data_IF_713828973547
#
_entry.id   IF_713828973547
#
_cell.length_a   1.000
_cell.length_b   1.000
_cell.length_c   1.000
_cell.angle_alpha   90.00
_cell.angle_beta   90.00
_cell.angle_gamma   90.00
#
_symmetry.space_group_name_H-M   'P 1'
#
loop_
_entity.id
_entity.type
_entity.pdbx_description
1 polymer ?
#
# COMPACT_ATOMS: atom_id res chain seq x y z
N UNK A 1 -23.34 -34.65 -63.71
CA UNK A 1 -23.41 -33.59 -62.22
C UNK A 1 -22.32 -34.39 -61.00
N UNK A 2 -22.37 -35.21 -60.91
CA UNK A 2 -21.55 -35.28 -59.65
C UNK A 2 -20.04 -35.30 -59.81
N UNK A 3 -19.28 -34.88 -60.56
CA UNK A 3 -17.63 -34.69 -60.58
C UNK A 3 -17.94 -32.88 -60.36
N UNK A 4 -19.02 -32.33 -60.27
CA UNK A 4 -18.62 -30.67 -60.07
C UNK A 4 -19.18 -30.46 -58.64
N UNK A 5 -19.53 -30.75 -57.87
CA UNK A 5 -19.83 -31.00 -56.58
C UNK A 5 -18.73 -31.49 -55.64
N UNK A 6 -17.81 -32.64 -56.11
CA UNK A 6 -16.81 -32.99 -55.70
C UNK A 6 -16.08 -31.96 -55.76
N UNK A 7 -15.37 -31.15 -56.61
CA UNK A 7 -14.70 -29.99 -56.63
C UNK A 7 -14.60 -28.69 -56.05
N UNK A 8 -15.86 -28.31 -55.95
CA UNK A 8 -16.88 -27.04 -54.73
C UNK A 8 -16.23 -28.05 -53.25
N UNK A 9 -17.10 -29.19 -53.13
CA UNK A 9 -16.34 -29.65 -51.82
C UNK A 9 -14.92 -29.19 -51.37
N UNK A 10 -13.74 -30.00 -51.91
CA UNK A 10 -12.56 -29.31 -52.07
C UNK A 10 -12.11 -28.31 -51.67
N UNK A 11 -12.55 -27.07 -52.68
CA UNK A 11 -12.27 -25.87 -53.04
C UNK A 11 -12.92 -25.41 -51.39
N UNK A 12 -13.96 -25.51 -51.28
CA UNK A 12 -14.27 -25.05 -49.59
C UNK A 12 -13.75 -25.42 -48.13
N UNK A 13 -12.75 -26.78 -48.76
CA UNK A 13 -11.93 -27.37 -47.72
C UNK A 13 -10.46 -26.55 -47.36
N UNK A 14 -10.54 -26.31 -48.81
CA UNK A 14 -9.29 -25.76 -49.22
C UNK A 14 -9.35 -23.77 -48.13
N UNK A 15 -10.48 -23.25 -48.83
CA UNK A 15 -10.48 -22.16 -48.29
C UNK A 15 -10.39 -22.14 -46.46
N UNK A 16 -11.80 -23.22 -45.71
CA UNK A 16 -11.45 -23.22 -44.72
C UNK A 16 -10.29 -23.68 -44.12
N UNK A 17 -9.63 -24.43 -44.55
CA UNK A 17 -7.90 -24.54 -44.08
C UNK A 17 -6.81 -23.23 -43.73
N UNK A 18 -6.90 -22.63 -45.30
CA UNK A 18 -6.27 -21.05 -45.23
C UNK A 18 -7.17 -20.28 -44.15
N UNK A 19 -7.89 -19.99 -43.55
CA UNK A 19 -8.79 -19.29 -42.63
C UNK A 19 -8.07 -19.62 -41.15
N UNK A 20 -8.11 -21.23 -41.00
CA UNK A 20 -7.44 -21.43 -39.44
C UNK A 20 -5.74 -21.25 -39.81
N UNK A 21 -5.64 -21.41 -40.42
CA UNK A 21 -3.91 -21.08 -40.38
C UNK A 21 -3.64 -19.51 -40.54
N UNK A 22 -4.39 -18.42 -40.67
CA UNK A 22 -3.94 -17.24 -40.86
C UNK A 22 -4.38 -16.31 -39.34
N UNK A 23 -4.86 -17.23 -38.45
CA UNK A 23 -5.32 -16.76 -37.03
C UNK A 23 -3.97 -17.15 -36.33
N UNK A 24 -3.28 -17.66 -36.29
CA UNK A 24 -1.89 -17.94 -35.50
C UNK A 24 -1.13 -16.84 -34.88
N UNK A 25 -0.65 -16.62 -36.19
CA UNK A 25 0.59 -15.81 -35.87
C UNK A 25 0.55 -14.59 -35.51
N UNK A 26 -0.30 -13.83 -35.69
CA UNK A 26 -0.24 -12.60 -35.74
C UNK A 26 -0.23 -12.11 -34.14
N UNK A 27 -1.29 -12.92 -33.23
CA UNK A 27 -2.46 -12.66 -32.10
C UNK A 27 -0.70 -12.76 -31.30
N UNK A 28 -0.63 -13.93 -31.56
CA UNK A 28 1.45 -14.15 -30.13
C UNK A 28 2.16 -13.21 -30.28
N UNK A 29 2.41 -12.70 -31.54
CA UNK A 29 3.63 -11.74 -31.64
C UNK A 29 3.18 -10.36 -30.87
N UNK A 30 1.96 -9.87 -30.96
CA UNK A 30 1.44 -8.61 -30.72
C UNK A 30 1.18 -8.90 -28.55
N UNK A 31 1.19 -9.87 -27.92
CA UNK A 31 1.47 -10.14 -26.73
C UNK A 31 2.57 -10.46 -25.79
N UNK A 32 3.89 -11.05 -27.24
CA UNK A 32 5.13 -11.01 -26.28
C UNK A 32 5.63 -9.90 -26.27
N UNK A 33 5.31 -9.15 -25.44
CA UNK A 33 6.26 -8.33 -24.32
C UNK A 33 7.57 -9.20 -24.01
N UNK A 34 8.45 -8.71 -24.63
CA UNK A 34 9.74 -9.38 -24.28
C UNK A 34 10.47 -8.95 -22.91
N UNK A 35 9.74 -9.48 -21.74
CA UNK A 35 9.59 -9.23 -20.62
C UNK A 35 10.98 -10.27 -19.73
N UNK A 36 12.43 -9.66 -19.53
CA UNK A 36 12.87 -10.86 -18.90
C UNK A 36 12.85 -11.28 -17.55
N UNK A 37 12.45 -12.84 -17.92
CA UNK A 37 11.75 -13.82 -17.04
C UNK A 37 13.36 -13.87 -15.90
N UNK A 38 12.94 -14.39 -15.13
CA UNK A 38 14.00 -15.02 -14.02
C UNK A 38 13.26 -16.43 -13.95
N UNK A 39 14.05 -17.67 -13.72
CA UNK A 39 13.15 -19.36 -13.25
C UNK A 39 13.77 -19.13 -11.88
N UNK A 40 12.95 -17.94 -10.82
CA UNK A 40 12.57 -18.13 -9.94
C UNK A 40 12.15 -17.18 -9.09
N UNK A 41 11.93 -17.12 -7.84
CA UNK A 41 10.81 -16.46 -6.85
C UNK A 41 11.64 -15.02 -7.37
N UNK A 42 10.75 -13.91 -7.02
CA UNK A 42 10.87 -12.81 -6.16
C UNK A 42 11.95 -12.67 -5.22
N UNK A 43 12.01 -13.19 -4.39
CA UNK A 43 13.40 -13.32 -3.44
C UNK A 43 14.79 -13.79 -4.17
N UNK A 44 14.72 -14.56 -4.92
CA UNK A 44 15.93 -15.11 -5.48
C UNK A 44 16.66 -14.22 -6.53
N UNK A 45 15.51 -13.38 -6.99
CA UNK A 45 15.71 -11.89 -7.85
C UNK A 45 16.22 -10.96 -7.68
N UNK A 46 16.11 -10.88 -6.12
CA UNK A 46 16.76 -9.66 -5.21
C UNK A 46 17.79 -10.27 -4.55
N UNK A 47 17.86 -11.40 -4.21
CA UNK A 47 19.36 -11.88 -3.95
C UNK A 47 20.65 -11.83 -5.29
N UNK A 48 19.88 -12.03 -6.25
CA UNK A 48 20.99 -12.34 -7.49
C UNK A 48 21.30 -10.95 -7.73
N UNK A 49 20.62 -10.22 -7.61
CA UNK A 49 20.97 -8.50 -7.61
C UNK A 49 22.42 -8.54 -6.67
N UNK A 50 23.12 -7.93 -7.39
CA UNK A 50 23.94 -7.03 -6.49
C UNK A 50 24.03 -5.80 -5.81
N UNK A 51 23.36 -5.47 -6.34
CA UNK A 51 23.06 -3.71 -6.05
C UNK A 51 21.71 -3.35 -4.73
N UNK A 52 21.28 -5.26 -4.47
CA UNK A 52 19.90 -4.88 -3.78
C UNK A 52 20.07 -5.98 -2.73
N UNK A 53 21.65 -6.06 -2.10
CA UNK A 53 21.94 -6.56 -0.68
C UNK A 53 21.48 -6.19 0.09
N UNK A 54 21.56 -4.90 0.46
CA UNK A 54 20.85 -4.45 1.62
C UNK A 54 19.68 -4.08 2.05
N UNK A 55 19.14 -4.29 0.68
CA UNK A 55 17.52 -4.47 0.54
C UNK A 55 17.10 -6.01 1.06
N UNK A 56 18.08 -7.27 0.92
CA UNK A 56 18.18 -8.72 1.03
C UNK A 56 18.22 -8.68 2.24
N UNK A 57 19.05 -8.24 2.95
CA UNK A 57 19.30 -8.49 4.48
C UNK A 57 18.26 -7.97 5.53
N UNK A 58 17.39 -6.66 4.72
CA UNK A 58 16.48 -6.20 5.33
C UNK A 58 15.11 -7.25 5.27
N UNK A 59 15.07 -7.79 4.22
CA UNK A 59 13.88 -8.71 3.95
C UNK A 59 14.60 -10.40 4.86
N UNK A 60 15.21 -10.20 4.93
CA UNK A 60 15.87 -11.36 6.34
C UNK A 60 15.74 -11.06 7.81
N UNK A 61 16.28 -9.98 8.34
CA UNK A 61 15.78 -8.90 9.15
C UNK A 61 14.82 -9.24 10.21
N UNK A 62 13.57 -8.55 8.88
CA UNK A 62 12.57 -8.43 9.15
C UNK A 62 11.33 -9.84 8.81
N UNK A 63 11.97 -10.76 8.42
CA UNK A 63 11.07 -12.11 7.73
C UNK A 63 10.58 -12.65 6.82
N UNK A 64 10.67 -11.15 6.17
CA UNK A 64 10.04 -11.10 4.65
C UNK A 64 10.34 -12.06 3.80
N UNK A 65 11.70 -12.79 4.15
CA UNK A 65 12.25 -13.62 3.07
C UNK A 65 11.49 -15.14 3.06
N UNK A 66 10.55 -15.10 4.07
CA UNK A 66 10.02 -15.96 4.26
C UNK A 66 8.16 -16.17 3.86
N UNK A 67 8.11 -14.44 4.47
CA UNK A 67 6.67 -13.99 3.53
C UNK A 67 6.73 -14.29 1.84
N UNK A 68 7.93 -14.09 1.51
CA UNK A 68 8.32 -14.12 -0.18
C UNK A 68 8.11 -15.40 -0.90
N UNK A 69 7.92 -16.21 0.57
CA UNK A 69 7.91 -17.80 -0.66
C UNK A 69 6.95 -18.44 -0.19
N UNK A 70 5.86 -17.33 0.21
CA UNK A 70 4.61 -17.91 0.31
C UNK A 70 3.84 -18.42 -0.77
N UNK A 71 2.19 -18.92 -0.95
CA UNK A 71 1.71 -18.64 -1.78
C UNK A 71 1.15 -17.63 -2.74
N UNK A 72 1.52 -16.51 -2.46
CA UNK A 72 1.06 -15.04 -3.14
C UNK A 72 1.79 -14.60 -4.15
N UNK A 73 1.19 -13.61 -4.99
CA UNK A 73 2.28 -13.14 -5.98
C UNK A 73 2.53 -11.50 -4.98
N UNK A 74 3.44 -10.89 -5.70
CA UNK A 74 4.23 -9.93 -5.17
C UNK A 74 4.74 -9.00 -6.13
N UNK A 75 4.63 -7.22 -6.16
CA UNK A 75 5.65 -6.77 -7.05
C UNK A 75 6.26 -6.14 -5.68
N UNK A 76 7.80 -5.91 -6.21
CA UNK A 76 8.43 -5.41 -5.10
C UNK A 76 9.19 -4.71 -5.98
N UNK A 77 9.68 -3.20 -5.16
CA UNK A 77 10.22 -1.87 -5.69
C UNK A 77 11.32 -1.90 -4.48
N UNK A 78 12.34 -2.45 -5.10
CA UNK A 78 13.76 -2.29 -4.42
C UNK A 78 14.36 -1.28 -4.35
N UNK A 79 14.74 -1.20 -3.40
CA UNK A 79 15.46 0.49 -3.48
C UNK A 79 16.92 -0.22 -3.69
N UNK A 80 18.08 0.21 -4.53
CA UNK A 80 19.35 0.18 -4.49
C UNK A 80 20.11 0.57 -3.11
N UNK A 81 20.85 -0.27 -2.91
CA UNK A 81 21.94 0.14 -1.60
C UNK A 81 22.79 1.51 -1.75
N UNK A 82 22.87 1.90 -2.33
CA UNK A 82 23.19 3.49 -2.71
C UNK A 82 21.93 4.46 -2.12
N UNK A 83 20.54 4.06 -2.10
CA UNK A 83 19.73 4.63 -1.88
C UNK A 83 18.89 4.25 -0.44
N UNK A 84 19.30 3.16 -0.45
CA UNK A 84 19.05 2.50 1.22
C UNK A 84 19.90 3.04 2.23
N UNK A 85 20.97 3.11 1.76
CA UNK A 85 22.40 3.60 2.79
C UNK A 85 22.15 5.41 2.90
N UNK A 86 21.55 5.98 2.04
CA UNK A 86 21.41 7.05 2.08
C UNK A 86 20.11 7.99 3.14
N UNK A 87 19.31 6.87 3.05
CA UNK A 87 18.05 7.22 3.51
C UNK A 87 18.19 6.98 5.10
N UNK A 88 19.18 5.48 5.68
CA UNK A 88 19.41 5.46 7.02
C UNK A 88 20.23 6.29 7.42
N UNK A 89 21.52 7.05 6.68
CA UNK A 89 22.52 8.37 7.00
C UNK A 89 21.61 9.41 7.11
N UNK A 90 20.51 9.75 7.18
CA UNK A 90 19.79 10.86 6.95
C UNK A 90 18.77 10.62 8.30
N UNK A 91 18.50 9.66 9.03
CA UNK A 91 17.52 9.77 10.01
C UNK A 91 18.48 9.74 11.59
N UNK A 92 17.51 10.19 12.36
CA UNK A 92 18.62 10.96 13.96
C UNK A 92 18.63 9.21 14.08
N UNK A 93 19.55 9.71 15.27
CA UNK A 93 20.02 8.01 16.30
C UNK A 93 18.60 7.54 16.99
N UNK A 94 18.58 6.18 16.88
CA UNK A 94 17.57 5.28 17.37
C UNK A 94 16.51 5.26 16.28
N UNK A 95 16.51 6.27 15.27
CA UNK A 95 15.16 5.94 14.02
C UNK A 95 15.21 5.06 13.48
N UNK A 96 16.26 4.16 13.04
CA UNK A 96 16.52 3.10 12.21
C UNK A 96 16.39 1.78 13.20
N UNK A 97 15.02 1.26 13.92
CA UNK A 97 15.13 0.66 14.38
C UNK A 97 14.23 -0.92 13.84
N UNK A 98 13.99 -1.68 14.63
CA UNK A 98 12.72 -2.97 14.22
C UNK A 98 12.13 -2.79 13.20
N UNK A 99 10.96 -1.60 14.45
CA UNK A 99 9.58 -1.18 13.74
C UNK A 99 9.94 -0.46 12.53
N UNK A 100 10.91 0.45 12.17
CA UNK A 100 11.28 0.98 10.87
C UNK A 100 11.70 0.58 9.86
N UNK A 101 12.66 -0.54 10.10
CA UNK A 101 12.65 -1.39 9.21
C UNK A 101 11.50 -2.04 8.79
N UNK A 102 10.69 -2.72 9.28
CA UNK A 102 9.57 -3.26 8.78
C UNK A 102 8.27 -2.43 8.42
N UNK A 103 8.38 -1.45 8.66
CA UNK A 103 7.36 -0.31 8.16
C UNK A 103 8.06 -0.03 6.69
N UNK A 104 9.54 0.16 6.63
CA UNK A 104 9.84 0.46 5.16
C UNK A 104 10.14 -0.66 4.27
N UNK A 105 10.23 -2.39 4.67
CA UNK A 105 10.15 -3.12 3.87
C UNK A 105 8.41 -3.61 3.20
N UNK A 106 7.65 -3.19 4.31
CA UNK A 106 5.89 -3.37 3.88
C UNK A 106 5.85 -2.02 2.90
N UNK A 107 6.52 -0.70 2.72
CA UNK A 107 6.04 0.21 1.77
C UNK A 107 6.91 -0.13 0.90
N UNK A 108 7.56 -0.93 0.10
CA UNK A 108 8.31 -1.76 -0.94
C UNK A 108 7.42 -2.72 -1.34
N UNK A 109 6.63 -3.48 -0.96
CA UNK A 109 5.92 -4.60 -1.57
C UNK A 109 4.17 -4.52 -1.85
N UNK A 110 4.02 -4.52 -2.68
CA UNK A 110 2.75 -4.97 -3.03
C UNK A 110 2.08 -6.29 -3.43
N UNK A 111 0.60 -6.59 -2.60
CA UNK A 111 0.67 -7.67 -3.79
C UNK A 111 0.03 -7.43 -5.25
N UNK A 112 0.18 -8.85 -6.14
CA UNK A 112 -0.03 -8.61 -7.26
C UNK A 112 0.87 -8.49 -8.22
N UNK A 113 1.08 -8.95 -9.55
CA UNK A 113 2.13 -8.60 -10.39
C UNK A 113 1.63 -7.92 -11.23
N UNK A 114 2.55 -6.27 -11.18
CA UNK A 114 2.69 -5.52 -12.09
C UNK A 114 3.59 -4.85 -12.71
N UNK A 115 3.70 -4.76 -14.30
CA UNK A 115 4.91 -4.31 -15.00
C UNK A 115 4.75 -2.43 -15.10
N UNK A 116 5.84 -2.42 -15.61
CA UNK A 116 5.62 -0.66 -15.75
C UNK A 116 5.22 -0.23 -16.04
N UNK A 117 4.67 -0.41 -17.26
CA UNK A 117 3.47 -0.60 -18.53
C UNK A 117 2.30 0.42 -17.10
N UNK A 118 2.04 -0.73 -16.40
CA UNK A 118 0.68 -0.88 -15.71
C UNK A 118 1.21 0.59 -14.68
N UNK A 119 1.96 0.42 -13.77
CA UNK A 119 2.44 1.20 -12.87
C UNK A 119 3.12 2.68 -13.04
N UNK A 120 3.43 2.90 -14.30
CA UNK A 120 4.03 4.47 -15.08
C UNK A 120 3.01 5.02 -15.60
N UNK A 121 1.69 4.58 -15.55
CA UNK A 121 0.39 5.79 -15.78
C UNK A 121 0.26 6.75 -15.02
N UNK A 122 0.05 7.84 -15.97
CA UNK A 122 -0.26 9.20 -15.07
C UNK A 122 -1.49 8.63 -13.82
N UNK A 123 -1.38 9.09 -12.82
CA UNK A 123 -2.11 8.52 -11.46
C UNK A 123 -1.97 7.26 -10.94
N UNK A 124 -1.19 6.33 -11.51
CA UNK A 124 -1.32 5.02 -10.87
C UNK A 124 -0.76 4.97 -9.44
N UNK A 125 -1.75 4.34 -8.67
CA UNK A 125 -1.44 3.53 -6.98
C UNK A 125 -1.36 2.65 -7.18
N UNK A 126 -0.30 2.26 -5.92
CA UNK A 126 0.10 0.62 -6.03
C UNK A 126 -0.08 0.76 -4.49
N UNK A 127 -1.16 -0.29 -3.96
CA UNK A 127 -1.57 -0.29 -2.28
C UNK A 127 -0.41 -0.97 -1.84
N UNK A 128 0.09 -0.42 -1.41
CA UNK A 128 1.20 -1.69 -0.43
C UNK A 128 1.02 -2.80 0.54
N UNK A 129 1.75 -3.32 0.89
CA UNK A 129 1.01 -4.43 2.29
C UNK A 129 0.92 -3.81 3.43
N UNK A 130 1.87 -2.49 3.64
CA UNK A 130 1.24 -1.80 4.94
C UNK A 130 0.30 -1.07 5.00
N UNK A 131 -0.67 -1.12 3.64
CA UNK A 131 -1.74 -0.67 3.26
C UNK A 131 -1.99 0.76 2.83
N UNK A 132 -0.84 1.40 2.58
CA UNK A 132 -0.41 2.85 2.02
C UNK A 132 -0.75 2.46 0.65
N UNK A 133 -1.31 3.75 0.08
CA UNK A 133 -1.58 3.87 -1.38
C UNK A 133 -0.05 4.92 -1.76
N UNK A 134 0.64 4.34 -2.47
CA UNK A 134 2.00 5.07 -3.29
C UNK A 134 1.71 5.43 -4.76
N UNK A 135 1.72 6.78 -5.10
CA UNK A 135 2.37 7.10 -6.40
C UNK A 135 3.08 6.97 -6.79
N UNK A 136 3.10 5.92 -7.87
CA UNK A 136 4.24 5.24 -8.65
C UNK A 136 5.31 6.51 -9.48
N UNK A 137 4.09 7.71 -10.04
CA UNK A 137 5.05 8.69 -10.96
C UNK A 137 6.04 9.55 -10.17
N UNK A 138 6.23 9.31 -8.79
CA UNK A 138 7.28 9.74 -7.92
C UNK A 138 8.56 9.25 -7.75
N UNK A 139 8.47 7.60 -8.58
CA UNK A 139 9.93 7.22 -8.45
C UNK A 139 9.84 6.98 -10.00
N UNK A 140 11.90 6.90 -10.02
CA UNK A 140 12.42 6.73 -11.28
C UNK A 140 13.22 5.02 -10.97
N UNK A 141 12.93 3.96 -12.36
CA UNK A 141 12.89 3.08 -11.96
C UNK A 141 14.15 2.94 -13.45
N UNK A 142 14.98 1.98 -12.59
CA UNK A 142 16.02 1.36 -13.48
C UNK A 142 15.70 0.49 -14.79
N UNK A 143 15.69 1.17 -15.94
CA UNK A 143 14.88 -0.14 -16.82
C UNK A 143 15.44 -1.18 -17.35
N UNK A 144 16.83 -1.61 -17.04
CA UNK A 144 17.73 -2.44 -17.25
C UNK A 144 17.84 -3.80 -16.45
N UNK A 145 17.35 -3.29 -14.87
CA UNK A 145 16.97 -4.19 -13.60
C UNK A 145 15.41 -4.24 -13.52
N UNK A 146 14.49 -3.67 -14.23
CA UNK A 146 12.81 -3.36 -13.82
C UNK A 146 12.14 -4.66 -14.95
N UNK A 147 11.03 -4.88 -14.52
CA UNK A 147 10.16 -5.81 -15.40
C UNK A 147 10.52 -7.42 -15.38
N UNK A 148 11.11 -7.82 -14.54
CA UNK A 148 11.98 -8.52 -14.09
C UNK A 148 10.94 -9.93 -13.59
N UNK A 149 9.96 -10.48 -14.72
CA UNK A 149 8.99 -11.37 -13.98
C UNK A 149 9.60 -13.01 -13.83
N UNK A 150 8.89 -12.85 -12.20
CA UNK A 150 9.46 -14.25 -11.17
C UNK A 150 8.17 -15.06 -11.25
N UNK A 151 8.23 -16.52 -10.74
CA UNK A 151 7.40 -17.33 -11.01
C UNK A 151 5.74 -16.76 -9.84
N UNK A 152 6.55 -15.95 -8.79
CA UNK A 152 5.50 -15.27 -7.92
C UNK A 152 5.69 -13.93 -7.36
N UNK A 153 5.73 -13.60 -8.82
CA UNK A 153 5.78 -11.88 -8.56
C UNK A 153 6.87 -10.65 -9.85
N UNK A 154 6.62 -10.13 -9.71
CA UNK A 154 7.74 -8.58 -10.59
C UNK A 154 8.67 -8.28 -9.68
N UNK A 155 9.76 -7.74 -10.16
CA UNK A 155 10.93 -7.02 -9.02
C UNK A 155 10.89 -5.91 -10.31
N UNK A 156 11.07 -5.04 -9.70
CA UNK A 156 11.63 -3.58 -10.19
C UNK A 156 12.35 -2.78 -8.93
N UNK A 157 13.91 -1.97 -10.22
CA UNK A 157 14.25 -1.35 -9.21
C UNK A 157 14.28 -0.23 -9.10
N UNK A 158 14.50 0.21 -7.92
CA UNK A 158 14.32 2.19 -7.65
C UNK A 158 15.70 2.94 -7.26
N UNK A 159 15.68 4.03 -7.60
CA UNK A 159 16.60 4.88 -7.22
C UNK A 159 16.87 5.58 -5.69
N UNK A 160 15.26 5.64 -5.31
CA UNK A 160 15.21 6.13 -3.99
C UNK A 160 14.26 5.22 -3.36
N UNK A 161 14.33 5.31 -1.65
CA UNK A 161 14.03 4.62 -0.64
C UNK A 161 12.03 5.42 -0.54
N UNK A 162 10.77 4.76 -0.75
CA UNK A 162 9.44 5.58 -1.02
C UNK A 162 9.33 5.42 1.13
N UNK A 163 9.68 6.55 1.63
CA UNK A 163 9.24 7.09 2.73
C UNK A 163 7.73 6.61 2.98
N UNK A 164 7.09 5.62 3.89
CA UNK A 164 5.91 5.63 4.34
C UNK A 164 5.42 7.24 4.94
N UNK A 165 4.41 7.66 4.14
CA UNK A 165 3.52 9.05 4.57
C UNK A 165 2.33 8.40 5.47
N UNK A 166 2.55 9.58 6.40
CA UNK A 166 1.70 9.35 7.68
C UNK A 166 0.01 9.22 7.05
N UNK A 167 -1.05 9.27 7.45
CA UNK A 167 -2.39 9.27 7.08
C UNK A 167 -2.46 10.30 8.27
N UNK A 168 -3.82 11.26 7.94
CA UNK A 168 -4.31 12.25 8.81
C UNK A 168 -4.26 11.46 10.44
N UNK A 169 -4.46 10.37 10.32
CA UNK A 169 -4.60 9.71 11.98
C UNK A 169 -3.07 9.63 12.61
N UNK A 170 -2.59 9.30 11.67
CA UNK A 170 -1.05 9.04 12.30
C UNK A 170 -0.73 10.38 12.59
N UNK A 171 -0.41 11.56 11.77
CA UNK A 171 0.08 12.66 12.06
C UNK A 171 -0.55 13.38 13.30
N UNK A 172 -1.49 13.36 13.74
CA UNK A 172 -2.56 13.56 14.46
C UNK A 172 -2.08 13.08 16.15
N UNK A 173 -2.24 11.66 15.92
CA UNK A 173 -0.98 10.86 17.05
C UNK A 173 0.32 11.46 17.19
N UNK A 174 0.96 11.41 16.06
CA UNK A 174 2.27 12.22 15.99
C UNK A 174 2.39 13.61 16.73
N UNK A 175 1.59 14.62 16.53
CA UNK A 175 1.64 15.96 16.77
C UNK A 175 1.45 15.68 18.22
N UNK A 176 0.09 15.06 18.97
CA UNK A 176 -0.05 14.89 20.30
C UNK A 176 0.71 13.98 21.23
N UNK A 177 1.47 13.48 20.60
CA UNK A 177 2.94 12.74 21.29
C UNK A 177 4.07 14.05 21.67
N UNK A 178 4.40 14.80 20.40
CA UNK A 178 4.82 16.23 21.00
C UNK A 178 4.79 16.70 21.09
N UNK A 179 3.08 17.41 21.24
CA UNK A 179 2.63 18.90 21.98
C UNK A 179 1.38 18.31 22.79
N UNK A 180 1.44 17.51 23.69
CA UNK A 180 0.26 17.32 24.41
C UNK A 180 -0.39 18.22 24.87
N UNK A 181 0.07 19.63 25.42
CA UNK A 181 -0.90 20.26 26.02
C UNK A 181 -1.26 21.33 25.03
N UNK A 182 -0.61 21.65 24.15
CA UNK A 182 -1.13 22.37 22.68
C UNK A 182 -2.23 21.77 21.83
N UNK A 183 -2.32 19.98 22.06
CA UNK A 183 -3.59 19.30 21.73
C UNK A 183 -4.27 18.81 22.04
N UNK A 184 -4.70 18.77 23.50
CA UNK A 184 -4.97 18.54 24.59
C UNK A 184 -6.78 18.06 23.73
N UNK A 185 -7.24 18.86 23.26
CA UNK A 185 -8.48 17.79 22.30
C UNK A 185 -8.72 16.14 21.87
N UNK A 186 -7.00 16.39 21.64
CA UNK A 186 -7.09 14.65 20.87
C UNK A 186 -7.02 13.80 22.06
N UNK A 187 -7.07 14.53 23.03
CA UNK A 187 -7.14 13.31 24.59
C UNK A 187 -8.68 12.74 24.15
N UNK A 188 -9.51 13.05 24.08
CA UNK A 188 -10.97 12.71 24.26
C UNK A 188 -11.11 12.19 22.95
N UNK A 189 -10.87 12.27 21.55
CA UNK A 189 -10.88 11.87 20.45
C UNK A 189 -10.05 10.38 20.54
N UNK A 190 -9.04 10.56 21.28
CA UNK A 190 -8.01 8.81 21.73
C UNK A 190 -8.74 7.99 22.62
N UNK A 191 -9.26 8.54 23.76
CA UNK A 191 -9.69 7.81 24.67
C UNK A 191 -10.10 6.96 24.69
N UNK A 192 -11.19 6.77 23.09
CA UNK A 192 -11.88 5.40 23.36
C UNK A 192 -11.54 4.27 21.62
N UNK A 193 -9.86 4.93 21.45
CA UNK A 193 -9.73 4.27 20.49
C UNK A 193 -9.09 2.55 20.93
N UNK A 194 -9.88 1.97 20.34
CA UNK A 194 -8.80 0.14 20.50
C UNK A 194 -8.07 0.06 19.31
N UNK A 195 -6.82 -0.88 19.35
CA UNK A 195 -6.13 -1.64 18.69
C UNK A 195 -6.61 -3.16 18.06
N UNK A 196 -6.57 -3.07 16.89
CA UNK A 196 -7.23 -3.90 16.85
C UNK A 196 -6.41 -4.89 15.43
N UNK A 197 -6.26 -6.00 15.69
CA UNK A 197 -5.68 -6.79 14.11
C UNK A 197 -6.42 -6.67 13.13
N UNK A 198 -5.87 -5.91 11.95
CA UNK A 198 -6.31 -6.15 10.35
C UNK A 198 -6.26 -7.29 9.96
N UNK A 199 -7.08 -8.43 9.91
CA UNK A 199 -6.76 -9.38 9.27
C UNK A 199 -7.00 -9.88 7.89
N UNK A 200 -7.13 -8.79 7.08
CA UNK A 200 -7.03 -8.82 5.47
C UNK A 200 -6.00 -8.35 5.16
N UNK A 201 -5.50 -7.85 5.87
CA UNK A 201 -3.60 -6.69 5.40
C UNK A 201 -2.48 -7.88 6.39
N UNK A 202 -2.81 -8.68 7.53
CA UNK A 202 -1.83 -9.37 8.08
C UNK A 202 -1.71 -10.65 7.41
N UNK A 203 -0.58 -10.95 7.24
CA UNK A 203 0.57 -12.10 6.60
C UNK A 203 0.33 -13.37 7.35
N UNK A 204 0.11 -14.76 7.06
CA UNK A 204 0.75 -15.57 8.12
C UNK A 204 2.27 -16.05 7.89
N UNK A 205 2.62 -15.96 8.99
CA UNK A 205 4.72 -16.16 9.08
C UNK A 205 4.66 -17.74 9.14
N UNK A 206 4.07 -18.59 9.21
CA UNK A 206 4.33 -19.84 9.76
C UNK A 206 3.20 -19.92 11.18
N UNK A 207 3.77 -21.64 11.74
CA UNK A 207 3.19 -21.99 13.51
C UNK A 207 3.88 -21.84 13.93
N UNK A 208 3.74 -21.64 15.52
CA UNK A 208 4.05 -21.85 16.60
C UNK A 208 4.86 -23.21 17.04
N UNK A 209 5.17 -23.36 17.80
CA UNK A 209 5.25 -25.10 18.59
C UNK A 209 4.14 -26.05 18.83
N UNK A 210 2.86 -25.12 19.19
CA UNK A 210 1.47 -25.14 19.18
C UNK A 210 0.40 -25.69 18.11
N UNK A 211 1.48 -25.48 17.07
CA UNK A 211 0.64 -25.87 15.55
C UNK A 211 -0.31 -24.40 15.59
N UNK A 212 -0.55 -23.13 16.17
CA UNK A 212 -0.94 -22.05 16.34
C UNK A 212 -0.45 -21.18 14.97
N UNK A 213 -1.23 -20.24 14.32
CA UNK A 213 -0.38 -19.50 13.02
C UNK A 213 -0.29 -18.27 13.92
N UNK A 214 0.98 -18.05 13.35
CA UNK A 214 1.93 -16.93 13.59
C UNK A 214 1.53 -15.84 12.59
N UNK A 215 1.66 -14.96 12.63
CA UNK A 215 1.20 -13.50 11.65
C UNK A 215 2.43 -12.28 11.39
N UNK A 216 2.41 -12.11 10.95
CA UNK A 216 2.91 -10.49 10.30
C UNK A 216 1.97 -9.54 10.48
N UNK A 217 1.61 -9.33 12.20
CA UNK A 217 0.45 -8.54 12.90
C UNK A 217 0.19 -7.11 11.86
N UNK A 218 -0.08 -7.10 10.89
CA UNK A 218 -0.91 -5.09 10.97
C UNK A 218 -2.14 -5.01 11.81
N UNK A 219 -1.44 -4.23 12.56
CA UNK A 219 -3.07 -3.28 13.42
C UNK A 219 -3.10 -1.87 12.95
N UNK A 220 -4.62 -2.00 13.23
CA UNK A 220 -5.19 -0.74 12.56
C UNK A 220 -6.07 -0.15 14.19
N UNK A 221 -6.63 0.96 14.34
CA UNK A 221 -7.59 1.25 15.25
C UNK A 221 -8.76 1.10 15.26
N UNK A 222 -9.56 0.34 15.86
CA UNK A 222 -11.20 1.46 16.05
C UNK A 222 -11.41 2.40 16.79
N UNK A 223 -12.06 3.59 16.49
CA UNK A 223 -12.41 4.18 16.69
C UNK A 223 -14.00 4.69 16.72
N UNK A 224 -14.80 5.05 17.16
CA UNK A 224 -16.21 5.50 16.44
C UNK A 224 -16.35 6.96 15.59
N UNK A 225 -15.41 7.66 15.91
CA UNK A 225 -15.54 8.71 15.16
C UNK A 225 -14.72 8.67 13.85
N UNK A 226 -13.78 7.81 13.72
CA UNK A 226 -13.41 7.27 12.46
C UNK A 226 -14.03 6.07 11.81
N UNK A 227 -14.63 5.35 12.30
CA UNK A 227 -15.74 4.88 11.46
C UNK A 227 -17.08 5.75 10.80
N UNK A 228 -17.18 7.08 11.07
CA UNK A 228 -18.11 8.03 10.43
C UNK A 228 -17.03 8.89 9.87
N UNK A 229 -16.39 9.29 10.17
CA UNK A 229 -15.26 10.15 9.24
C UNK A 229 -14.31 9.22 9.41
N UNK A 230 -13.59 8.40 8.59
CA UNK A 230 -12.48 7.77 7.97
C UNK A 230 -11.45 7.86 7.92
N UNK A 231 -10.80 9.48 8.32
CA UNK A 231 -9.76 9.77 8.10
C UNK A 231 -8.32 9.08 8.54
N UNK A 232 -8.38 7.97 8.49
CA UNK A 232 -7.29 6.89 8.84
C UNK A 232 -7.55 6.05 7.32
N UNK A 233 -8.31 6.24 6.79
CA UNK A 233 -8.63 5.23 5.22
C UNK A 233 -7.83 5.82 3.83
N UNK A 234 -7.10 5.30 3.70
CA UNK A 234 -5.97 5.46 2.84
C UNK A 234 -6.30 5.45 1.36
N UNK A 235 -7.73 5.08 1.28
CA UNK A 235 -8.74 5.26 -0.47
C UNK A 235 -9.72 6.06 0.01
N UNK A 236 -9.77 7.42 1.33
CA UNK A 236 -10.37 8.38 1.37
C UNK A 236 -9.80 9.68 1.78
N UNK A 237 -10.45 10.69 1.17
CA UNK A 237 -9.36 12.01 0.93
C UNK A 237 -10.15 13.02 1.62
N UNK A 238 -9.19 13.33 2.87
CA UNK A 238 -10.48 14.43 4.42
C UNK A 238 -9.36 15.62 4.15
N UNK A 239 -10.00 16.39 4.84
CA UNK A 239 -8.81 18.09 5.08
C UNK A 239 -9.26 17.69 6.83
N UNK A 240 -8.84 17.78 7.44
CA UNK A 240 -8.63 18.23 9.15
C UNK A 240 -8.13 19.19 9.47
N UNK A 241 -8.75 20.33 9.79
CA UNK A 241 -8.74 21.71 10.65
C UNK A 241 -8.14 21.52 11.69
N UNK A 242 -7.14 21.04 12.48
CA UNK A 242 -6.16 20.72 13.69
C UNK A 242 -6.56 22.61 14.60
N UNK A 243 -6.80 22.95 15.19
CA UNK A 243 -6.58 24.16 15.98
C UNK A 243 -5.76 23.59 17.29
N UNK A 244 -4.51 24.92 17.71
CA UNK A 244 -4.09 25.12 19.02
C UNK A 244 -5.20 24.75 19.62
N UNK A 245 -4.93 25.09 20.92
CA UNK A 245 -5.50 24.69 22.19
C UNK A 245 -6.24 25.68 22.83
N UNK A 246 -5.70 27.03 22.78
CA UNK A 246 -6.20 28.51 23.34
C UNK A 246 -7.66 28.73 22.27
N UNK A 247 -6.91 28.15 20.86
CA UNK A 247 -7.94 28.90 19.75
C UNK A 247 -9.56 27.67 19.89
N UNK A 248 -9.21 26.26 19.73
CA UNK A 248 -9.61 25.48 19.92
C UNK A 248 -10.73 25.84 21.04
N UNK A 249 -9.98 25.83 21.92
CA UNK A 249 -11.08 26.69 23.75
C UNK A 249 -11.79 27.74 23.46
N UNK A 250 -11.58 28.70 22.72
CA UNK A 250 -12.41 30.03 22.57
C UNK A 250 -13.44 28.97 21.44
N UNK A 251 -13.19 28.35 20.57
CA UNK A 251 -14.44 28.14 19.55
C UNK A 251 -15.52 26.99 20.26
N UNK A 252 -14.95 26.56 20.93
CA UNK A 252 -15.82 25.42 22.34
C UNK A 252 -16.40 26.05 22.79
N UNK A 253 -16.84 27.24 23.37
CA UNK A 253 -16.99 27.94 24.46
C UNK A 253 -18.25 28.53 23.62
N UNK A 254 -17.94 29.02 22.29
CA UNK A 254 -19.13 29.76 21.27
C UNK A 254 -20.03 29.10 20.42
N UNK A 255 -19.72 27.47 20.79
CA UNK A 255 -19.86 26.25 20.01
C UNK A 255 -20.93 25.60 20.90
N UNK A 256 -20.63 25.17 22.18
CA UNK A 256 -21.49 25.18 23.09
C UNK A 256 -22.66 26.45 23.33
N UNK A 257 -22.85 27.06 23.02
CA UNK A 257 -23.62 28.30 23.10
C UNK A 257 -25.17 27.77 21.80
N UNK A 258 -24.16 27.21 20.86
CA UNK A 258 -25.60 26.84 19.88
C UNK A 258 -25.83 25.48 19.86
N UNK A 259 -25.16 24.77 20.58
CA UNK A 259 -26.13 23.09 20.74
C UNK A 259 -26.86 23.40 21.78
N UNK A 260 -28.34 22.59 21.16
CA UNK A 260 -29.61 22.77 21.54
C UNK A 260 -29.40 22.31 22.88
N UNK A 261 -29.86 23.02 24.02
CA UNK A 261 -29.80 22.43 25.56
C UNK A 261 -31.03 22.15 25.44
N UNK A 262 -31.92 21.27 25.05
CA UNK A 262 -32.82 20.31 25.54
C UNK A 262 -32.77 19.31 25.72
N UNK A 263 -31.52 18.32 26.21
CA UNK A 263 -31.03 17.52 26.29
C UNK A 263 -30.32 17.31 27.60
N UNK A 264 -30.13 17.09 28.54
CA UNK A 264 -29.96 16.87 30.04
C UNK A 264 -28.77 16.65 30.03
N UNK A 265 -27.57 17.16 30.23
CA UNK A 265 -25.99 17.34 30.34
C UNK A 265 -25.31 17.61 28.93
N UNK A 266 -25.11 18.32 28.11
CA UNK A 266 -24.17 18.67 27.61
C UNK A 266 -22.84 18.46 28.35
N UNK A 267 -22.33 17.36 28.17
CA UNK A 267 -20.89 17.23 28.35
C UNK A 267 -19.91 17.72 27.70
N UNK A 268 -18.87 18.15 28.58
CA UNK A 268 -17.35 18.87 27.57
C UNK A 268 -16.79 18.07 26.52
N UNK A 269 -16.93 16.78 27.26
CA UNK A 269 -16.58 15.59 26.06
C UNK A 269 -17.67 15.65 24.70
N UNK A 270 -18.98 15.68 24.93
CA UNK A 270 -19.80 15.87 23.94
C UNK A 270 -19.68 17.21 22.61
N UNK A 271 -19.79 18.30 23.61
CA UNK A 271 -19.13 19.64 23.22
C UNK A 271 -17.82 19.32 21.93
N UNK A 272 -16.40 18.61 22.85
CA UNK A 272 -15.40 18.52 21.99
C UNK A 272 -15.49 17.56 20.91
N UNK A 273 -15.95 16.71 21.01
CA UNK A 273 -15.84 15.82 20.13
C UNK A 273 -16.97 16.19 18.67
N UNK A 274 -17.94 16.60 18.54
CA UNK A 274 -19.42 17.57 18.00
C UNK A 274 -18.23 18.09 17.27
N UNK A 275 -17.72 19.48 18.06
CA UNK A 275 -16.35 20.36 17.42
C UNK A 275 -15.59 20.09 16.25
N UNK A 276 -14.80 18.68 17.42
CA UNK A 276 -13.99 18.03 16.39
C UNK A 276 -14.39 17.33 14.70
N UNK A 277 -15.75 16.73 15.36
CA UNK A 277 -16.10 16.59 13.55
C UNK A 277 -16.63 17.65 12.91
N UNK A 278 -16.63 18.58 13.36
CA UNK A 278 -17.10 20.07 12.36
C UNK A 278 -15.83 20.71 12.13
N UNK A 279 -14.93 20.32 12.00
CA UNK A 279 -13.33 20.65 11.64
C UNK A 279 -12.95 19.42 10.71
N UNK A 280 -13.53 18.61 10.03
CA UNK A 280 -13.17 17.53 8.75
C UNK A 280 -14.02 17.59 8.08
N UNK A 281 -13.63 17.76 6.91
CA UNK A 281 -13.94 18.30 5.97
C UNK A 281 -13.51 16.91 4.54
N UNK A 282 -14.74 16.78 3.69
CA UNK A 282 -14.25 15.63 2.77
C UNK A 282 -14.42 16.34 1.15
N UNK A 283 -13.31 16.33 0.70
CA UNK A 283 -13.54 17.22 -0.72
C UNK A 283 -14.57 16.53 -1.50
N UNK A 284 -15.78 17.35 -1.69
CA UNK A 284 -16.48 17.37 -3.29
C UNK A 284 -17.91 16.68 -2.79
N UNK A 285 -18.26 17.21 -1.66
CA UNK A 285 -19.79 17.11 -1.65
C UNK A 285 -20.35 18.77 -1.77
#
# INVERSE_FOLDING_TARGET
MKRKFNKIRWALVLVAATLVAACNNQWDNHVAVDMPTLEGSVLEAVKANGELSGFYTLLQETGYDKVLQGAYEYTILAPVDEALAGYVKGLAEGEWNEEAKLMMVRNHIAFGTFNLTAISQPDSHLKMINGKNRIMSELTFEPEHSDVLCNNGMLHVVDKVMEPLMNIDEYLQYLHALYPEEYEQLDSLYAKTTKIMDKDRSIQKGVNEKGQPVYDTIWTTRNYFFEEMPVNDEDSTYTFVLLRQANFQSLKEKYAKYMNQSTEELTDSLVTDELIRDLVFKPGV
#
